data_IF_144518126642
#
_entry.id   IF_144518126642
#
_cell.length_a   1.000
_cell.length_b   1.000
_cell.length_c   1.000
_cell.angle_alpha   90.00
_cell.angle_beta   90.00
_cell.angle_gamma   90.00
#
_symmetry.space_group_name_H-M   'P 1'
#
loop_
_entity.id
_entity.type
_entity.pdbx_description
1 polymer ?
#
# COMPACT_ATOMS: atom_id res chain seq x y z
N UNK A 1 0.97 3.90 -18.69
CA UNK A 1 0.70 2.10 -18.64
C UNK A 1 1.63 1.71 -17.32
N UNK A 2 1.03 1.15 -16.75
CA UNK A 2 1.18 0.53 -15.35
C UNK A 2 1.74 -0.98 -15.65
N UNK A 3 2.48 -1.40 -15.09
CA UNK A 3 3.12 -3.08 -15.64
C UNK A 3 3.32 -3.45 -14.20
N UNK A 4 2.68 -4.91 -14.36
CA UNK A 4 2.58 -6.02 -13.15
C UNK A 4 3.39 -7.37 -13.56
N UNK A 5 4.24 -7.55 -12.87
CA UNK A 5 4.92 -9.07 -12.69
C UNK A 5 4.87 -9.21 -11.79
N UNK A 6 4.00 -10.70 -11.72
CA UNK A 6 4.61 -11.74 -10.48
C UNK A 6 5.97 -12.79 -10.43
N UNK A 7 6.24 -12.97 -9.24
CA UNK A 7 7.30 -13.72 -9.13
C UNK A 7 6.98 -14.58 -7.74
N UNK A 8 7.44 -15.99 -7.18
CA UNK A 8 7.34 -16.90 -6.64
C UNK A 8 8.24 -17.61 -6.08
N UNK A 9 8.82 -17.76 -4.95
CA UNK A 9 9.71 -18.75 -4.43
C UNK A 9 9.09 -19.58 -3.31
N UNK A 10 9.41 -20.39 -2.79
CA UNK A 10 9.42 -21.22 -1.85
C UNK A 10 10.89 -20.68 -0.82
N UNK A 11 10.14 -20.48 0.46
CA UNK A 11 11.23 -20.04 1.35
C UNK A 11 11.66 -21.48 2.22
N UNK A 12 12.54 -21.48 3.15
CA UNK A 12 13.30 -22.72 3.50
C UNK A 12 11.95 -23.34 4.44
N UNK A 13 11.23 -22.82 5.38
CA UNK A 13 10.20 -23.30 5.81
C UNK A 13 8.84 -24.05 4.79
N UNK A 14 9.16 -23.89 3.51
CA UNK A 14 8.34 -24.46 2.64
C UNK A 14 7.26 -23.36 2.73
N UNK A 15 7.13 -22.27 2.83
CA UNK A 15 6.40 -21.36 2.91
C UNK A 15 5.93 -20.77 1.54
N UNK A 16 5.03 -20.22 0.70
CA UNK A 16 4.94 -19.20 -0.44
C UNK A 16 5.48 -18.05 -0.08
N UNK A 17 6.51 -17.56 -0.75
CA UNK A 17 6.25 -16.09 -0.85
C UNK A 17 6.24 -15.86 -2.07
N UNK A 18 5.56 -14.59 -2.67
CA UNK A 18 5.13 -14.29 -3.62
C UNK A 18 5.16 -12.57 -3.34
N UNK A 19 6.11 -12.12 -4.77
CA UNK A 19 6.46 -10.49 -4.78
C UNK A 19 5.35 -9.98 -6.16
N UNK A 20 4.76 -9.47 -5.84
CA UNK A 20 4.07 -8.54 -6.72
C UNK A 20 4.59 -6.87 -6.91
N UNK A 21 5.66 -7.37 -8.40
CA UNK A 21 6.29 -6.09 -8.86
C UNK A 21 5.16 -5.15 -9.91
N UNK A 22 5.19 -3.96 -9.55
CA UNK A 22 4.79 -2.83 -9.74
C UNK A 22 5.05 -1.70 -10.49
N UNK A 23 5.03 -1.03 -11.62
CA UNK A 23 5.91 -0.18 -12.50
C UNK A 23 5.38 0.52 -13.36
N UNK A 24 5.68 1.80 -13.47
CA UNK A 24 4.74 3.09 -13.79
C UNK A 24 3.74 3.91 -12.65
N UNK A 25 3.24 4.72 -13.49
CA UNK A 25 2.21 5.38 -12.94
C UNK A 25 0.60 4.49 -12.89
N UNK A 26 0.38 4.26 -11.59
CA UNK A 26 -0.83 3.82 -10.71
C UNK A 26 -2.23 4.24 -10.73
N UNK A 27 -3.31 4.29 -11.09
CA UNK A 27 -3.89 5.21 -11.43
C UNK A 27 -5.41 4.49 -10.52
N UNK A 28 -6.43 4.98 -10.60
CA UNK A 28 -7.83 4.13 -10.17
C UNK A 28 -8.79 3.79 -10.81
N UNK A 29 -8.00 3.70 -12.60
CA UNK A 29 -8.33 2.94 -13.58
C UNK A 29 -7.87 1.34 -13.62
N UNK A 30 -6.82 1.27 -12.69
CA UNK A 30 -5.91 0.26 -12.50
C UNK A 30 -6.74 -0.56 -11.18
N UNK A 31 -7.49 -0.02 -10.84
CA UNK A 31 -7.80 -0.57 -9.39
C UNK A 31 -8.60 -1.92 -9.76
N UNK A 32 -9.30 -2.07 -10.63
CA UNK A 32 -10.18 -3.47 -10.59
C UNK A 32 -8.83 -4.33 -10.89
N UNK A 33 -7.85 -4.17 -12.06
CA UNK A 33 -6.70 -5.55 -12.17
C UNK A 33 -6.09 -5.58 -10.94
N UNK A 34 -5.02 -4.50 -10.23
CA UNK A 34 -4.41 -5.04 -9.13
C UNK A 34 -5.77 -5.58 -8.00
N UNK A 35 -6.76 -5.27 -7.40
CA UNK A 35 -7.62 -6.26 -6.96
C UNK A 35 -7.62 -7.47 -6.93
N UNK A 36 -7.70 -7.83 -8.37
CA UNK A 36 -8.16 -9.49 -8.89
C UNK A 36 -6.73 -9.47 -8.61
N UNK A 37 -5.24 -9.12 -8.65
CA UNK A 37 -4.15 -10.05 -8.90
C UNK A 37 -3.71 -10.14 -7.36
N UNK A 38 -3.91 -8.98 -6.19
CA UNK A 38 -3.75 -9.09 -5.08
C UNK A 38 -4.97 -10.15 -3.89
N UNK A 39 -5.97 -10.45 -5.29
CA UNK A 39 -7.05 -11.47 -4.24
C UNK A 39 -6.07 -12.82 -4.53
N UNK A 40 -5.52 -13.15 -5.70
CA UNK A 40 -5.07 -14.27 -6.36
C UNK A 40 -3.59 -14.50 -5.58
N UNK A 41 -2.63 -13.85 -5.72
CA UNK A 41 -1.65 -13.31 -4.58
C UNK A 41 -1.94 -13.72 -3.34
N UNK A 42 -2.67 -12.99 -2.78
CA UNK A 42 -3.21 -13.88 -1.20
C UNK A 42 -3.79 -15.16 -1.40
N UNK A 43 -4.53 -15.65 -1.90
CA UNK A 43 -5.28 -16.95 -1.98
C UNK A 43 -3.67 -18.25 -1.96
N UNK A 44 -2.59 -17.51 -2.93
CA UNK A 44 -1.73 -18.85 -2.85
C UNK A 44 -0.27 -19.14 -2.35
N UNK A 45 -0.56 -17.43 -1.38
CA UNK A 45 1.07 -17.53 -0.48
C UNK A 45 0.93 -17.12 0.59
N UNK A 46 1.54 -17.39 1.93
CA UNK A 46 1.75 -16.88 3.05
C UNK A 46 2.54 -15.17 2.94
N UNK A 47 3.21 -15.46 2.09
CA UNK A 47 4.12 -14.40 2.22
C UNK A 47 3.72 -13.09 1.16
N UNK A 48 3.16 -11.92 0.98
CA UNK A 48 2.95 -11.14 0.03
C UNK A 48 4.55 -10.07 0.13
N UNK A 49 5.15 -9.91 -0.81
CA UNK A 49 6.22 -8.54 -1.20
C UNK A 49 5.49 -7.70 -1.93
N UNK A 50 4.58 -6.61 -2.07
CA UNK A 50 4.28 -5.44 -2.64
C UNK A 50 5.41 -5.16 -3.42
N UNK A 51 6.07 -4.85 -4.27
CA UNK A 51 7.24 -4.11 -4.64
C UNK A 51 6.65 -2.55 -5.61
N UNK A 52 7.14 -1.54 -5.10
CA UNK A 52 6.99 -0.62 -5.46
C UNK A 52 7.85 0.65 -6.09
N UNK A 53 9.11 -0.20 -5.68
CA UNK A 53 10.26 0.40 -6.13
C UNK A 53 10.39 1.15 -7.63
N UNK A 54 9.50 0.49 -8.71
CA UNK A 54 9.51 1.43 -9.63
C UNK A 54 8.05 1.97 -10.03
N UNK A 55 7.44 2.27 -9.24
CA UNK A 55 6.05 3.08 -8.97
C UNK A 55 6.59 4.79 -9.27
N UNK A 56 6.72 5.15 -9.98
CA UNK A 56 6.83 6.61 -10.79
C UNK A 56 5.60 7.71 -9.81
N UNK A 57 4.09 7.15 -10.24
CA UNK A 57 3.06 8.10 -9.62
C UNK A 57 1.96 7.22 -9.59
N UNK A 58 1.24 7.69 -8.33
CA UNK A 58 0.24 7.33 -7.60
C UNK A 58 -0.74 8.24 -7.02
N UNK A 59 -2.06 8.00 -7.42
CA UNK A 59 -3.74 8.30 -6.86
C UNK A 59 -3.87 7.87 -5.35
N UNK A 60 -4.65 8.52 -4.89
CA UNK A 60 -5.17 8.45 -3.66
C UNK A 60 -5.75 6.98 -3.30
N UNK A 61 -6.24 6.24 -4.32
CA UNK A 61 -7.09 5.29 -4.66
C UNK A 61 -5.89 4.30 -4.01
N UNK A 62 -4.86 4.51 -4.77
CA UNK A 62 -3.82 3.19 -4.23
C UNK A 62 -3.39 3.35 -3.04
N UNK A 63 -3.31 4.37 -2.26
CA UNK A 63 -3.13 4.43 -0.95
C UNK A 63 -3.96 3.94 -0.24
N UNK A 64 -5.60 4.02 -0.77
CA UNK A 64 -6.57 3.13 0.16
C UNK A 64 -6.55 1.66 -0.28
N UNK A 65 -6.13 1.23 -1.71
CA UNK A 65 -5.97 0.08 -1.62
C UNK A 65 -4.93 -0.96 -1.17
N UNK A 66 -3.73 0.04 -0.66
CA UNK A 66 -2.72 -0.92 0.22
C UNK A 66 -3.25 -0.60 1.45
N UNK A 67 -4.07 0.40 2.52
CA UNK A 67 -4.27 0.01 3.55
C UNK A 67 -5.54 -0.80 3.58
N UNK A 68 -6.17 -1.30 2.11
CA UNK A 68 -7.10 -2.29 2.43
C UNK A 68 -6.01 -3.91 2.83
N UNK A 69 -4.95 -3.80 1.42
CA UNK A 69 -4.83 -4.80 1.53
C UNK A 69 -3.81 -5.73 3.14
N UNK A 70 -3.45 -4.04 3.52
CA UNK A 70 -2.54 -4.45 5.22
C UNK A 70 -3.25 -4.90 6.00
N UNK A 71 -4.93 -4.41 5.75
CA UNK A 71 -5.98 -4.91 6.73
C UNK A 71 -6.20 -6.40 6.64
N UNK A 72 -6.72 -6.62 5.29
CA UNK A 72 -6.66 -7.91 4.65
C UNK A 72 -5.16 -9.00 4.97
N UNK A 73 -4.32 -8.94 4.69
CA UNK A 73 -3.25 -9.78 5.00
C UNK A 73 -2.76 -10.14 6.76
N UNK A 74 -3.44 -9.21 7.84
CA UNK A 74 -3.34 -9.54 9.06
C UNK A 74 -4.85 -10.01 9.21
N UNK A 75 -5.71 -9.67 8.96
CA UNK A 75 -6.82 -10.56 8.99
C UNK A 75 -6.93 -12.06 9.07
N UNK A 76 -6.00 -12.34 7.43
CA UNK A 76 -5.70 -13.15 7.23
C UNK A 76 -4.48 -14.36 7.92
N UNK A 77 -3.73 -13.72 8.83
CA UNK A 77 -2.44 -14.07 9.33
C UNK A 77 -1.49 -14.25 8.32
N UNK A 78 -1.41 -14.12 7.66
CA UNK A 78 -0.59 -13.47 6.31
C UNK A 78 0.54 -12.51 6.79
N UNK A 79 2.04 -12.74 5.71
CA UNK A 79 2.97 -11.29 5.39
C UNK A 79 3.06 -10.68 4.75
N UNK A 80 3.01 -9.69 4.78
CA UNK A 80 2.93 -8.40 4.07
C UNK A 80 4.37 -7.65 4.55
N UNK A 81 5.16 -7.47 3.07
CA UNK A 81 5.71 -6.62 3.04
C UNK A 81 6.03 -5.68 1.65
N UNK A 82 6.25 -4.42 2.09
CA UNK A 82 5.88 -2.95 1.12
C UNK A 82 7.51 -2.81 0.72
N UNK A 83 8.07 -3.08 -0.36
CA UNK A 83 9.42 -2.43 -0.78
C UNK A 83 9.30 -1.37 -1.92
N UNK A 84 9.87 -0.24 -1.10
CA UNK A 84 10.13 1.24 -2.49
C UNK A 84 10.17 2.72 -1.44
N UNK A 85 10.44 3.80 -2.19
CA UNK A 85 10.51 4.97 -1.83
C UNK A 85 9.18 5.14 -1.21
N UNK A 86 8.35 4.95 -1.41
CA UNK A 86 7.31 5.36 -1.11
C UNK A 86 6.23 4.17 0.31
N UNK A 87 7.00 3.22 0.36
CA UNK A 87 6.78 2.57 1.38
C UNK A 87 6.68 2.76 2.86
N UNK A 88 7.52 3.86 3.21
CA UNK A 88 7.27 4.59 4.52
C UNK A 88 5.98 5.45 4.45
N UNK A 89 5.77 5.96 3.47
CA UNK A 89 4.48 7.17 3.14
C UNK A 89 3.07 6.17 3.68
N UNK A 90 3.25 4.78 2.77
CA UNK A 90 2.17 3.52 3.11
C UNK A 90 1.86 3.39 4.93
N UNK A 91 3.05 3.15 5.34
CA UNK A 91 2.88 2.82 6.76
C UNK A 91 2.62 3.73 7.53
N UNK A 92 2.57 5.30 7.50
CA UNK A 92 2.12 6.51 8.05
C UNK A 92 0.54 6.84 7.80
N UNK A 93 0.49 6.74 6.32
CA UNK A 93 -1.10 6.68 6.02
C UNK A 93 -1.96 5.69 6.73
N UNK A 94 -1.48 4.17 6.77
CA UNK A 94 -2.34 3.20 7.47
C UNK A 94 -2.28 3.66 8.91
N UNK A 95 -1.73 3.64 9.68
CA UNK A 95 -1.58 3.89 11.13
C UNK A 95 -2.18 5.48 11.49
N UNK A 96 -2.12 6.45 10.57
CA UNK A 96 -3.49 7.31 10.81
C UNK A 96 -4.62 7.13 10.35
N UNK A 97 -5.20 6.35 9.71
CA UNK A 97 -6.51 5.74 9.39
C UNK A 97 -6.62 4.84 10.91
N UNK A 98 -5.74 4.33 11.14
CA UNK A 98 -6.09 3.28 12.43
C UNK A 98 -6.29 4.03 13.93
N UNK A 99 -5.15 5.28 13.52
CA UNK A 99 -5.79 5.96 14.96
C UNK A 99 -7.02 7.07 15.00
N UNK A 100 -7.15 7.28 13.55
CA UNK A 100 -8.44 7.93 13.32
C UNK A 100 -9.21 6.97 13.57
N UNK A 101 -9.94 5.95 13.86
CA UNK A 101 -10.86 5.21 14.49
C UNK A 101 -10.93 5.16 15.79
N UNK A 102 -10.08 5.75 16.61
CA UNK A 102 -9.79 5.92 18.35
C UNK A 102 -9.94 6.86 18.54
N UNK A 103 -9.27 8.05 18.07
CA UNK A 103 -9.47 9.81 18.16
C UNK A 103 -9.73 10.37 16.59
N UNK A 104 -10.61 10.82 16.65
CA UNK A 104 -10.35 12.11 15.92
C UNK A 104 -9.41 12.78 16.23
N UNK A 105 -8.33 13.05 14.57
CA UNK A 105 -6.94 13.95 14.62
C UNK A 105 -7.52 15.25 15.32
N UNK A 106 -7.35 15.46 16.48
CA UNK A 106 -7.86 16.40 17.17
C UNK A 106 -6.41 17.46 17.67
N UNK A 107 -5.51 16.78 17.93
CA UNK A 107 -4.15 17.36 17.94
C UNK A 107 -2.89 16.93 17.14
N UNK A 108 -2.96 18.38 16.13
CA UNK A 108 -1.73 18.24 15.15
C UNK A 108 -0.76 18.65 16.56
N UNK A 109 -0.21 17.95 17.26
CA UNK A 109 1.42 18.22 17.78
C UNK A 109 2.42 17.34 17.04
N UNK A 110 3.24 18.03 16.09
CA UNK A 110 4.44 18.36 15.36
C UNK A 110 4.81 17.02 14.91
N UNK A 111 4.59 15.66 15.57
CA UNK A 111 5.06 14.46 14.77
C UNK A 111 4.58 13.48 14.75
N UNK A 112 3.59 13.43 14.45
CA UNK A 112 2.26 12.37 14.06
C UNK A 112 1.52 12.42 12.60
N UNK A 113 2.09 11.15 12.22
CA UNK A 113 1.17 11.21 11.03
C UNK A 113 -0.34 11.88 10.88
N UNK A 114 -0.69 12.42 10.73
CA UNK A 114 -1.94 12.84 10.45
C UNK A 114 -2.36 12.53 8.70
N UNK A 115 -3.53 12.09 7.92
CA UNK A 115 -3.62 11.43 7.07
C UNK A 115 -3.84 12.46 6.00
N UNK A 116 -4.43 13.79 6.76
CA UNK A 116 -4.74 15.06 5.46
C UNK A 116 -3.26 15.53 5.08
N UNK A 117 -2.09 15.42 6.17
CA UNK A 117 -0.83 16.71 5.69
C UNK A 117 -0.02 15.81 4.93
N UNK A 118 -0.31 14.18 4.59
CA UNK A 118 0.17 13.13 3.30
C UNK A 118 -0.51 13.26 2.18
N UNK A 119 -1.80 13.30 2.08
CA UNK A 119 -2.44 13.90 1.15
C UNK A 119 -2.41 15.28 0.31
N UNK A 120 -2.56 16.35 1.22
CA UNK A 120 -1.85 17.44 0.59
C UNK A 120 -0.39 17.75 0.12
N UNK A 121 0.68 17.03 0.60
CA UNK A 121 1.96 17.25 0.14
C UNK A 121 2.41 16.12 -0.88
N UNK A 122 1.42 15.05 -1.59
CA UNK A 122 1.83 14.51 -2.80
C UNK A 122 0.47 14.46 -4.17
N UNK A 123 -0.66 15.52 -3.35
CA UNK A 123 -1.34 15.88 -4.44
C UNK A 123 -1.17 17.05 -5.53
N UNK A 124 -0.79 17.17 -6.67
CA UNK A 124 -0.73 18.16 -7.70
C UNK A 124 -1.10 19.53 -7.35
N UNK A 125 -2.60 19.31 -6.34
CA UNK A 125 -3.52 20.88 -5.90
C UNK A 125 -2.96 21.32 -4.73
N UNK A 126 -1.64 21.41 -4.50
CA UNK A 126 -1.32 22.77 -4.10
C UNK A 126 -1.95 23.40 -3.79
N UNK A 127 -3.21 24.01 -3.31
CA UNK A 127 -3.37 25.15 -2.72
C UNK A 127 -2.91 26.28 -2.33
N UNK A 128 -2.21 27.31 -2.93
CA UNK A 128 -1.34 28.10 -2.96
C UNK A 128 -2.09 28.98 -1.66
N UNK A 129 -2.28 29.30 -0.44
CA UNK A 129 -2.30 30.26 0.40
C UNK A 129 -1.98 31.43 -0.16
#
# INVERSE_FOLDING_TARGET
>A
MVAYTISSARNYDSSLRTTLHIEGAVTVADWERLRELLIDVLKNSEQLVLNIENVSEFDDSFNVLVCLLRRTVQLLSKRLTIVGKAADTFSCIYEAALHSDKHACSYATTSSCCIWDNLFTNSPYTLKQ
#
